data_IF_833421585820
#
_entry.id   IF_833421585820
#
_cell.length_a   1.000
_cell.length_b   1.000
_cell.length_c   1.000
_cell.angle_alpha   90.00
_cell.angle_beta   90.00
_cell.angle_gamma   90.00
#
_symmetry.space_group_name_H-M   'P 1'
#
loop_
_entity.id
_entity.type
_entity.pdbx_description
1 polymer ?
#
# COMPACT_ATOMS: atom_id res chain seq x y z
N UNK A 1 -0.10 -4.71 -11.03
CA UNK A 1 0.30 -3.65 -10.35
C UNK A 1 -1.03 -3.37 -9.86
N UNK A 2 -2.33 -3.38 -10.37
CA UNK A 2 -3.46 -2.60 -9.59
C UNK A 2 -4.06 -4.30 -9.10
N UNK A 3 -3.61 -5.41 -9.26
CA UNK A 3 -4.29 -6.37 -8.70
C UNK A 3 -3.89 -6.46 -6.93
N UNK A 4 -2.43 -6.47 -6.76
CA UNK A 4 -1.57 -6.56 -5.24
C UNK A 4 -1.83 -5.01 -4.92
N UNK A 5 -2.82 -3.82 -5.63
CA UNK A 5 -3.02 -3.06 -4.48
C UNK A 5 -4.40 -3.12 -3.57
N UNK A 6 -5.46 -4.02 -4.89
CA UNK A 6 -6.38 -4.37 -4.13
C UNK A 6 -6.35 -5.44 -2.70
N UNK A 7 -5.51 -6.56 -2.91
CA UNK A 7 -5.29 -7.52 -1.85
C UNK A 7 -4.60 -6.86 -0.78
N UNK A 8 -3.90 -5.89 -1.41
CA UNK A 8 -2.63 -5.24 -0.16
C UNK A 8 -3.47 -3.93 0.43
N UNK A 9 -4.70 -3.48 0.16
CA UNK A 9 -5.20 -1.92 0.61
C UNK A 9 -6.64 -2.34 1.39
N UNK A 10 -7.35 -3.72 0.48
CA UNK A 10 -8.95 -3.41 1.17
C UNK A 10 -9.63 -2.58 0.28
N UNK A 11 -8.90 -1.97 -0.46
CA UNK A 11 -9.76 -0.90 -1.38
C UNK A 11 -10.62 -1.93 -2.42
N UNK A 12 -11.85 -1.64 -3.06
CA UNK A 12 -12.49 -2.26 -3.87
C UNK A 12 -11.83 -2.13 -5.62
N UNK A 13 -11.81 -2.67 -6.77
CA UNK A 13 -11.91 -2.16 -7.86
C UNK A 13 -11.94 -0.83 -8.39
N UNK A 14 -13.01 -0.49 -7.97
CA UNK A 14 -13.70 0.88 -8.67
C UNK A 14 -12.93 1.62 -8.38
N UNK A 15 -12.44 1.99 -6.21
CA UNK A 15 -11.93 2.92 -5.47
C UNK A 15 -10.11 3.31 -6.53
N UNK A 16 -9.91 1.63 -6.53
CA UNK A 16 -8.47 1.74 -6.96
C UNK A 16 -8.35 2.33 -9.28
N UNK A 17 -9.65 2.09 -9.73
CA UNK A 17 -9.66 2.91 -10.78
C UNK A 17 -10.10 4.31 -10.85
N UNK A 18 -10.40 4.75 -9.68
CA UNK A 18 -10.50 6.73 -9.50
C UNK A 18 -9.37 7.01 -8.22
N UNK A 19 -8.49 6.06 -8.29
CA UNK A 19 -7.35 6.82 -7.89
C UNK A 19 -6.17 7.01 -8.75
N UNK A 20 -5.72 8.40 -8.31
CA UNK A 20 -4.92 9.30 -8.91
C UNK A 20 -3.29 8.38 -8.77
N UNK A 21 -1.94 8.14 -9.83
CA UNK A 21 -1.03 7.73 -9.82
C UNK A 21 -0.33 7.71 -8.79
N UNK A 22 -0.28 9.62 -8.56
CA UNK A 22 0.09 10.27 -7.11
C UNK A 22 -0.33 9.68 -5.30
N UNK A 23 -1.92 9.32 -5.56
CA UNK A 23 -2.27 8.72 -4.77
C UNK A 23 -1.57 7.15 -4.12
N UNK A 24 -2.02 6.48 -5.44
CA UNK A 24 -1.33 4.89 -5.20
C UNK A 24 0.05 5.10 -4.79
N UNK A 25 0.87 6.32 -5.82
CA UNK A 25 2.81 5.89 -5.05
C UNK A 25 2.66 6.20 -3.37
N UNK A 26 1.75 7.37 -2.81
CA UNK A 26 1.71 7.48 -1.57
C UNK A 26 1.38 6.07 -0.45
N UNK A 27 0.27 5.50 -1.09
CA UNK A 27 0.04 4.65 -0.19
C UNK A 27 0.85 3.29 -0.64
N UNK A 28 1.30 3.17 -1.51
CA UNK A 28 2.73 2.20 -1.60
C UNK A 28 3.92 2.46 -0.86
N UNK A 29 4.16 3.48 -0.71
CA UNK A 29 5.20 4.38 0.15
C UNK A 29 4.89 4.41 1.44
N UNK A 30 3.13 4.04 2.32
CA UNK A 30 3.06 4.04 3.53
C UNK A 30 3.09 2.61 3.98
N UNK A 31 3.22 2.06 2.67
CA UNK A 31 3.34 0.32 3.68
C UNK A 31 4.34 -0.08 3.66
N UNK A 32 5.43 0.47 2.60
CA UNK A 32 6.91 -0.34 2.98
C UNK A 32 7.42 0.83 4.31
N UNK A 33 7.22 2.35 4.60
CA UNK A 33 7.18 2.16 6.01
C UNK A 33 6.84 1.51 6.87
N UNK A 34 5.50 1.07 6.91
CA UNK A 34 4.69 0.17 8.23
C UNK A 34 5.83 -1.28 8.11
N UNK A 35 6.23 -1.92 6.78
CA UNK A 35 6.97 -3.02 7.03
C UNK A 35 8.26 -2.99 7.56
N UNK A 36 9.05 -2.09 7.32
CA UNK A 36 10.40 -1.64 7.85
C UNK A 36 9.78 -1.21 8.96
N UNK A 37 9.04 -0.69 9.23
CA UNK A 37 8.85 -0.20 11.30
C UNK A 37 8.80 -1.67 11.95
N UNK A 38 7.83 -2.74 11.14
CA UNK A 38 7.50 -3.93 12.07
C UNK A 38 8.29 -4.71 11.97
N UNK A 39 9.25 -4.67 10.58
CA UNK A 39 10.36 -5.60 10.58
C UNK A 39 11.79 -4.81 12.14
N UNK A 40 11.84 -3.79 12.08
CA UNK A 40 12.71 -2.82 12.93
C UNK A 40 12.36 -3.48 14.38
N UNK A 41 10.85 -3.72 14.56
CA UNK A 41 10.41 -4.06 16.25
C UNK A 41 10.75 -5.46 16.63
N UNK A 42 10.97 -6.38 15.10
CA UNK A 42 11.52 -7.65 15.50
C UNK A 42 12.67 -8.02 15.27
N UNK A 43 13.48 -7.27 15.28
CA UNK A 43 14.55 -7.68 14.85
C UNK A 43 15.45 -6.76 16.04
N UNK A 44 14.80 -5.80 17.47
CA UNK A 44 15.43 -5.72 18.55
C UNK A 44 15.04 -6.39 19.63
#
# INVERSE_FOLDING_TARGET
MLGGLADGSGFSAAEIGDMTIDQVRMWWNCIQAYRKHVNDLAQG
#
